data_IF_755954402156
#
_entry.id   IF_755954402156
#
_cell.length_a   1.000
_cell.length_b   1.000
_cell.length_c   1.000
_cell.angle_alpha   90.00
_cell.angle_beta   90.00
_cell.angle_gamma   90.00
#
_symmetry.space_group_name_H-M   'P 1'
#
loop_
_entity.id
_entity.type
_entity.pdbx_description
1 polymer ?
#
# COMPACT_ATOMS: atom_id res chain seq x y z
N UNK A 1 47.38 -79.15 15.25
CA UNK A 1 45.72 -79.27 15.09
C UNK A 1 45.16 -78.21 15.80
N UNK A 2 44.36 -77.56 15.24
CA UNK A 2 43.70 -77.14 16.04
C UNK A 2 42.38 -77.21 16.71
N UNK A 3 41.59 -77.09 17.42
CA UNK A 3 40.08 -76.96 17.68
C UNK A 3 39.96 -75.94 18.81
N UNK A 4 39.23 -74.04 18.27
CA UNK A 4 38.63 -73.14 18.70
C UNK A 4 37.16 -73.64 19.53
N UNK A 5 37.04 -73.49 20.78
CA UNK A 5 35.17 -72.78 20.87
C UNK A 5 35.47 -72.01 21.05
N UNK A 6 33.89 -71.64 19.73
CA UNK A 6 33.41 -70.24 20.05
C UNK A 6 32.14 -70.14 20.69
N UNK A 7 32.01 -68.97 21.42
CA UNK A 7 30.99 -69.21 22.03
C UNK A 7 29.87 -68.01 21.29
N UNK A 8 28.87 -68.65 20.91
CA UNK A 8 27.43 -67.79 19.89
C UNK A 8 26.80 -67.01 21.00
N UNK A 9 26.85 -65.63 21.09
CA UNK A 9 25.66 -64.76 21.84
C UNK A 9 24.74 -64.83 20.65
N UNK A 10 22.99 -64.68 20.54
CA UNK A 10 22.55 -64.00 19.22
C UNK A 10 22.55 -62.57 19.44
N UNK A 11 22.61 -62.26 18.21
CA UNK A 11 22.60 -60.67 17.81
C UNK A 11 20.84 -60.42 17.74
N UNK A 12 20.42 -59.60 18.84
CA UNK A 12 19.07 -58.73 17.85
C UNK A 12 19.56 -57.94 17.23
N UNK A 13 18.79 -58.55 16.00
CA UNK A 13 18.23 -57.21 14.98
C UNK A 13 17.12 -56.69 15.27
N UNK A 14 17.10 -55.90 16.19
CA UNK A 14 15.96 -54.62 16.59
C UNK A 14 16.28 -53.17 16.81
N UNK A 15 16.75 -52.85 15.76
CA UNK A 15 17.07 -50.94 15.38
C UNK A 15 17.06 -50.12 14.20
N UNK A 16 16.54 -51.15 13.18
CA UNK A 16 16.33 -50.19 11.98
C UNK A 16 15.13 -49.40 11.91
N UNK A 17 14.12 -50.32 11.91
CA UNK A 17 12.63 -49.40 11.69
C UNK A 17 12.63 -48.50 13.02
N UNK A 18 12.82 -48.06 13.91
CA UNK A 18 11.89 -47.70 15.20
C UNK A 18 12.86 -46.64 14.53
N UNK A 19 14.60 -46.57 14.23
CA UNK A 19 14.67 -45.17 13.95
C UNK A 19 14.35 -44.31 12.77
N UNK A 20 13.85 -45.25 11.79
CA UNK A 20 13.59 -44.94 10.56
C UNK A 20 12.05 -44.32 10.80
N UNK A 21 10.71 -45.00 11.40
CA UNK A 21 9.65 -44.48 11.70
C UNK A 21 10.43 -43.17 13.39
N UNK A 22 11.22 -42.84 13.93
CA UNK A 22 11.85 -41.63 14.70
C UNK A 22 12.03 -40.47 13.33
N UNK A 23 12.95 -40.79 12.38
CA UNK A 23 12.64 -40.14 11.48
C UNK A 23 11.85 -39.64 10.51
N UNK A 24 11.22 -40.30 10.62
CA UNK A 24 10.12 -39.43 9.73
C UNK A 24 9.23 -39.09 10.67
N UNK A 25 8.80 -38.94 11.90
CA UNK A 25 8.05 -38.49 12.70
C UNK A 25 8.91 -36.83 12.78
N UNK A 26 10.32 -37.23 13.28
CA UNK A 26 11.03 -35.77 12.83
C UNK A 26 11.15 -34.79 11.50
N UNK A 27 11.03 -35.28 10.79
CA UNK A 27 10.91 -34.91 9.68
C UNK A 27 9.17 -34.12 9.27
N UNK A 28 8.35 -34.67 9.66
CA UNK A 28 6.95 -34.04 9.86
C UNK A 28 7.31 -32.72 11.08
N UNK A 29 7.52 -33.04 11.88
CA UNK A 29 7.21 -32.20 13.02
C UNK A 29 8.26 -30.70 13.01
N UNK A 30 9.57 -31.51 11.66
CA UNK A 30 10.52 -29.85 11.57
C UNK A 30 10.85 -29.92 10.46
N UNK A 31 9.28 -30.22 9.09
CA UNK A 31 8.95 -29.51 8.19
C UNK A 31 9.10 -27.86 8.22
N UNK A 32 9.75 -27.05 7.94
CA UNK A 32 9.47 -26.09 8.42
C UNK A 32 8.39 -25.52 7.35
N UNK A 33 7.33 -25.35 7.95
CA UNK A 33 6.45 -25.04 8.16
C UNK A 33 6.52 -23.61 7.26
N UNK A 34 6.53 -23.66 5.54
CA UNK A 34 6.27 -22.51 4.96
C UNK A 34 5.55 -21.39 5.45
N UNK A 35 6.20 -20.33 6.33
CA UNK A 35 5.17 -18.85 7.03
C UNK A 35 4.76 -18.19 5.87
N UNK A 36 3.38 -18.70 5.54
CA UNK A 36 2.81 -18.03 4.54
C UNK A 36 2.97 -16.48 4.97
N UNK A 37 3.79 -15.31 3.91
CA UNK A 37 3.97 -14.34 4.71
C UNK A 37 2.67 -13.63 4.87
N UNK A 38 2.27 -13.28 5.68
CA UNK A 38 1.24 -13.02 6.06
C UNK A 38 1.59 -11.23 5.72
N UNK A 39 0.47 -11.00 4.76
CA UNK A 39 0.68 -9.65 4.75
C UNK A 39 0.45 -8.86 5.59
N UNK A 40 1.41 -8.25 6.07
CA UNK A 40 1.18 -7.35 7.55
C UNK A 40 0.57 -5.65 6.87
N UNK A 41 1.02 -5.23 5.56
CA UNK A 41 0.32 -4.46 5.20
C UNK A 41 0.19 -3.79 3.98
N UNK A 42 -0.92 -2.75 3.86
CA UNK A 42 -1.40 -2.75 2.67
C UNK A 42 -1.50 -1.27 2.53
N UNK A 43 -1.65 -0.59 3.41
CA UNK A 43 -2.00 0.89 2.94
C UNK A 43 -1.37 1.82 4.19
N UNK A 44 -0.71 2.72 3.72
CA UNK A 44 0.24 3.62 4.07
C UNK A 44 -0.19 4.56 3.86
N UNK A 45 0.44 6.25 4.34
CA UNK A 45 0.21 7.45 4.26
C UNK A 45 1.20 8.32 4.24
N UNK A 46 1.62 9.47 3.39
CA UNK A 46 2.76 10.44 2.64
C UNK A 46 2.16 11.26 4.08
N UNK A 47 3.07 11.77 5.04
CA UNK A 47 3.10 12.89 5.94
C UNK A 47 3.83 13.97 5.64
N UNK A 48 2.91 14.48 4.32
CA UNK A 48 3.70 15.78 3.73
C UNK A 48 3.48 16.87 5.17
N UNK A 49 4.88 18.03 5.31
CA UNK A 49 4.78 19.09 6.25
C UNK A 49 5.27 20.06 5.49
N UNK A 50 4.91 20.62 4.09
CA UNK A 50 4.85 21.81 3.62
C UNK A 50 3.60 22.71 3.65
N UNK A 51 3.62 23.03 4.60
CA UNK A 51 2.51 23.95 5.72
C UNK A 51 3.53 24.49 6.73
N UNK A 52 2.24 25.61 6.98
CA UNK A 52 2.98 26.17 9.00
C UNK A 52 1.41 26.13 9.71
N UNK A 53 0.26 25.35 9.36
CA UNK A 53 -0.60 25.32 9.89
C UNK A 53 -1.03 23.98 10.87
N UNK A 54 -0.16 22.83 10.84
CA UNK A 54 -0.27 21.46 10.99
C UNK A 54 -0.58 21.49 12.30
N UNK A 55 -1.09 19.89 12.81
CA UNK A 55 -0.36 19.81 14.15
C UNK A 55 0.75 19.34 14.44
N UNK A 56 1.10 19.77 15.77
CA UNK A 56 2.33 18.74 16.59
C UNK A 56 2.71 17.67 16.08
N UNK A 57 3.57 16.78 16.17
CA UNK A 57 3.69 15.70 15.87
C UNK A 57 3.73 14.27 16.50
N UNK A 58 3.12 15.09 18.16
CA UNK A 58 2.91 13.59 19.25
C UNK A 58 1.55 13.96 18.63
N UNK A 59 0.53 14.87 18.44
CA UNK A 59 -0.76 14.37 17.84
C UNK A 59 -0.52 14.09 16.80
N UNK A 60 0.06 14.47 15.55
CA UNK A 60 -0.12 13.70 14.53
C UNK A 60 -0.01 11.56 15.03
N UNK A 61 0.78 11.49 15.79
CA UNK A 61 0.70 10.22 16.15
C UNK A 61 -0.51 9.76 17.06
N UNK A 62 -1.03 10.63 17.86
CA UNK A 62 -2.54 10.30 18.49
C UNK A 62 -3.34 10.07 16.82
N UNK A 63 -3.46 11.04 15.90
CA UNK A 63 -4.34 10.67 14.89
C UNK A 63 -4.03 9.43 14.02
N UNK A 64 -2.76 8.85 13.46
CA UNK A 64 -2.62 8.26 12.86
C UNK A 64 -2.93 6.75 13.61
N UNK A 65 -2.40 6.71 15.04
CA UNK A 65 -3.07 5.46 15.77
C UNK A 65 -4.74 5.45 15.82
N UNK A 66 -5.47 6.45 15.76
CA UNK A 66 -7.01 6.65 16.06
C UNK A 66 -7.60 5.71 14.32
N UNK A 67 -6.60 6.50 13.21
CA UNK A 67 -7.33 5.89 12.34
C UNK A 67 -7.14 4.60 11.57
N UNK A 68 -5.71 3.55 12.61
CA UNK A 68 -5.19 2.82 12.60
C UNK A 68 -4.25 2.31 11.60
N UNK A 69 -3.58 3.85 10.83
CA UNK A 69 -2.78 3.83 10.01
C UNK A 69 -0.95 3.67 10.69
N UNK A 70 -1.05 2.87 10.24
CA UNK A 70 0.40 2.65 10.92
C UNK A 70 1.78 2.09 9.94
N UNK A 71 1.84 2.58 8.94
CA UNK A 71 2.57 3.11 7.63
C UNK A 71 2.72 4.49 7.17
N UNK A 72 3.74 5.22 7.63
CA UNK A 72 4.18 6.30 6.69
C UNK A 72 5.09 6.67 6.16
N UNK A 73 5.39 7.85 4.92
CA UNK A 73 6.33 7.75 4.45
C UNK A 73 6.23 9.59 4.88
N UNK A 74 7.96 10.22 5.57
CA UNK A 74 8.19 11.91 5.11
C UNK A 74 8.99 11.61 4.08
N UNK A 75 9.25 13.18 3.45
CA UNK A 75 10.27 13.40 2.74
C UNK A 75 11.65 14.11 3.06
N UNK A 76 12.29 14.39 4.19
CA UNK A 76 12.98 14.44 5.11
C UNK A 76 13.25 13.35 6.27
N UNK A 77 14.59 13.80 7.16
CA UNK A 77 14.53 13.11 8.28
C UNK A 77 14.21 13.76 9.52
N UNK A 78 13.39 15.08 9.82
CA UNK A 78 13.25 15.27 10.51
C UNK A 78 13.25 14.86 12.12
N UNK A 79 14.04 15.30 13.38
CA UNK A 79 14.36 14.90 13.99
C UNK A 79 13.14 14.85 15.13
N UNK A 80 12.23 15.95 14.44
CA UNK A 80 11.24 16.52 16.12
C UNK A 80 9.84 15.28 15.84
N UNK A 81 10.11 15.13 14.46
CA UNK A 81 8.88 13.76 14.18
C UNK A 81 9.77 12.51 14.41
N UNK A 82 10.40 12.16 14.04
CA UNK A 82 11.55 10.63 14.59
C UNK A 82 11.15 10.53 15.60
N UNK A 83 11.49 11.64 16.76
CA UNK A 83 11.67 11.53 18.02
C UNK A 83 9.86 11.25 18.80
N UNK A 84 9.12 12.26 18.20
CA UNK A 84 7.29 12.06 18.37
C UNK A 84 6.99 10.31 18.45
N UNK A 85 7.39 9.92 17.67
CA UNK A 85 7.45 8.72 16.80
C UNK A 85 7.95 7.58 17.60
N UNK A 86 8.79 7.98 18.77
CA UNK A 86 9.15 6.99 19.38
C UNK A 86 8.38 6.29 20.58
N UNK A 87 8.36 4.60 20.09
CA UNK A 87 7.32 3.82 21.03
C UNK A 87 5.89 3.71 20.43
N UNK A 88 5.59 4.58 19.65
CA UNK A 88 4.83 4.75 18.96
C UNK A 88 4.46 2.99 17.77
N UNK A 89 5.09 2.17 17.78
CA UNK A 89 4.83 0.91 16.89
C UNK A 89 4.70 1.29 15.35
N UNK A 90 4.45 2.66 15.11
CA UNK A 90 4.31 3.05 13.53
C UNK A 90 5.42 2.84 12.90
N UNK A 91 5.64 2.48 11.57
CA UNK A 91 6.66 2.21 10.77
C UNK A 91 6.52 3.62 9.70
N UNK A 92 7.84 4.15 9.52
CA UNK A 92 8.37 5.15 8.41
C UNK A 92 9.47 5.08 7.89
N UNK A 93 9.02 5.04 6.23
CA UNK A 93 9.79 5.50 5.66
C UNK A 93 10.32 7.33 5.84
N UNK A 94 11.16 7.20 5.70
CA UNK A 94 12.23 8.58 6.03
C UNK A 94 12.98 9.20 4.53
N UNK A 95 12.58 10.19 3.97
CA UNK A 95 13.53 10.82 2.87
C UNK A 95 14.74 11.22 2.99
N UNK A 96 16.23 10.99 1.66
CA UNK A 96 17.27 11.44 1.77
C UNK A 96 16.78 12.49 0.63
N UNK A 97 16.46 14.05 0.77
CA UNK A 97 16.00 14.67 0.02
C UNK A 97 16.92 15.08 -1.26
N UNK A 98 16.15 15.55 -2.02
CA UNK A 98 17.29 15.84 -3.56
C UNK A 98 18.75 16.49 -3.52
N UNK A 99 18.44 17.57 -2.69
CA UNK A 99 19.67 18.17 -2.24
C UNK A 99 20.39 17.95 -2.33
N UNK A 100 20.81 16.61 -0.91
CA UNK A 100 22.25 15.72 -0.31
C UNK A 100 22.23 14.66 -1.63
N UNK A 101 21.77 14.77 -2.85
CA UNK A 101 22.26 13.30 -3.66
C UNK A 101 23.78 13.83 -4.11
N UNK A 102 24.22 14.77 -4.64
CA UNK A 102 25.58 15.17 -5.13
C UNK A 102 26.54 15.05 -3.93
N UNK A 103 26.12 15.36 -2.42
CA UNK A 103 27.13 15.21 -1.73
C UNK A 103 27.11 13.87 -0.97
N UNK A 104 26.28 13.19 -0.99
CA UNK A 104 26.32 11.72 -0.73
C UNK A 104 26.56 10.49 -1.74
N UNK A 105 26.61 10.91 -2.93
CA UNK A 105 27.15 10.27 -4.47
C UNK A 105 28.34 10.49 -4.39
N UNK A 106 29.27 11.29 -3.83
CA UNK A 106 30.88 10.99 -3.73
C UNK A 106 31.24 11.41 -2.41
N UNK A 107 30.92 10.88 -1.55
CA UNK A 107 30.96 11.12 -0.20
C UNK A 107 30.33 9.93 0.55
N UNK A 108 31.24 8.62 0.43
CA UNK A 108 30.89 7.91 1.58
C UNK A 108 30.89 8.19 3.25
N UNK A 109 31.82 8.53 3.83
CA UNK A 109 32.03 9.42 5.18
C UNK A 109 30.48 10.15 4.94
N UNK A 110 30.32 11.02 4.12
CA UNK A 110 28.67 11.94 4.22
C UNK A 110 27.74 10.68 4.79
N UNK A 111 27.58 9.65 3.75
CA UNK A 111 26.17 9.10 3.53
C UNK A 111 26.62 8.07 4.96
N UNK A 112 27.58 8.24 5.23
CA UNK A 112 27.57 7.23 7.00
C UNK A 112 27.11 8.23 7.83
N UNK A 113 27.36 9.45 7.78
CA UNK A 113 27.56 10.15 9.30
C UNK A 113 25.62 10.51 9.38
N UNK A 114 25.38 10.84 7.47
CA UNK A 114 24.03 10.92 7.52
C UNK A 114 22.86 9.68 7.85
N UNK A 115 23.41 8.71 8.14
CA UNK A 115 22.47 7.15 8.41
C UNK A 115 22.72 7.34 10.23
N UNK A 116 24.33 7.64 10.77
CA UNK A 116 24.21 7.47 12.15
C UNK A 116 23.44 8.25 12.59
N UNK A 117 23.18 9.83 11.95
CA UNK A 117 22.44 10.97 12.86
C UNK A 117 21.07 10.88 12.82
N UNK A 118 20.54 10.15 10.98
CA UNK A 118 19.37 10.10 10.83
C UNK A 118 18.45 8.69 10.82
N UNK A 119 19.44 8.20 11.15
CA UNK A 119 18.66 6.53 10.90
C UNK A 119 19.32 5.61 12.52
N UNK A 120 20.32 5.74 13.13
CA UNK A 120 20.66 4.64 13.74
C UNK A 120 20.28 5.39 15.30
N UNK A 121 20.72 6.54 15.33
CA UNK A 121 20.08 7.13 16.45
C UNK A 121 18.83 7.19 17.13
N UNK A 122 18.07 7.34 15.90
CA UNK A 122 16.63 7.02 16.39
C UNK A 122 16.10 5.05 16.37
N UNK A 123 17.15 4.18 16.15
CA UNK A 123 16.46 2.79 16.22
C UNK A 123 17.22 2.57 17.54
N UNK A 124 16.36 1.87 18.30
CA UNK A 124 15.19 0.95 17.63
C UNK A 124 13.61 1.57 17.93
N UNK A 125 13.70 2.42 18.68
CA UNK A 125 12.52 3.38 19.42
C UNK A 125 11.58 3.56 19.00
N UNK A 126 12.19 4.05 17.60
CA UNK A 126 11.25 4.69 16.14
C UNK A 126 11.95 3.85 14.96
N UNK A 127 10.31 3.20 14.71
CA UNK A 127 10.62 2.18 13.75
C UNK A 127 10.77 2.68 12.48
N UNK A 128 11.82 3.25 11.74
CA UNK A 128 12.50 3.72 10.75
C UNK A 128 12.73 2.33 10.03
N UNK A 129 12.11 2.02 8.70
CA UNK A 129 11.75 0.30 7.91
C UNK A 129 12.54 1.10 6.51
N UNK A 130 12.81 2.20 5.94
CA UNK A 130 13.18 2.37 4.70
C UNK A 130 13.77 4.15 4.42
N UNK A 131 14.70 4.60 3.67
CA UNK A 131 15.43 5.19 3.28
C UNK A 131 14.63 5.43 2.01
N UNK A 132 13.84 6.59 1.27
CA UNK A 132 13.78 7.02 0.15
C UNK A 132 15.14 7.93 0.03
N UNK A 133 15.91 7.37 -1.51
CA UNK A 133 17.23 8.33 -1.93
C UNK A 133 16.12 8.96 -2.72
N UNK A 134 16.10 10.20 -2.90
CA UNK A 134 15.51 10.95 -3.54
C UNK A 134 13.99 11.18 -3.62
N UNK A 135 13.06 11.85 -4.51
CA UNK A 135 12.40 11.33 -4.85
C UNK A 135 11.63 12.39 -6.05
N UNK A 136 11.24 11.49 -7.35
CA UNK A 136 11.09 11.76 -8.84
C UNK A 136 12.35 12.18 -9.53
N UNK A 137 13.38 12.10 -9.33
CA UNK A 137 14.61 12.13 -9.42
C UNK A 137 15.08 11.67 -11.50
N UNK A 138 14.82 10.36 -11.65
CA UNK A 138 14.74 10.10 -13.29
C UNK A 138 13.11 10.44 -13.83
N UNK A 139 13.43 11.32 -15.04
CA UNK A 139 12.20 11.71 -15.39
C UNK A 139 12.11 12.95 -15.44
N UNK A 140 12.65 13.73 -14.38
CA UNK A 140 12.77 14.75 -13.76
C UNK A 140 13.02 16.05 -14.46
N UNK A 141 13.25 17.13 -14.16
CA UNK A 141 13.99 18.36 -14.84
C UNK A 141 15.35 18.70 -14.78
N UNK A 142 15.91 18.07 -13.27
CA UNK A 142 17.27 18.39 -12.82
C UNK A 142 18.01 17.33 -13.69
N UNK A 143 18.58 16.78 -14.34
CA UNK A 143 19.34 15.67 -15.24
C UNK A 143 20.49 16.04 -14.62
N UNK A 144 20.98 16.60 -14.10
CA UNK A 144 22.10 16.43 -13.49
C UNK A 144 22.02 15.34 -12.21
N UNK A 145 21.09 15.50 -11.71
CA UNK A 145 20.49 14.29 -10.63
C UNK A 145 20.57 13.07 -11.14
N UNK A 146 20.19 12.96 -12.25
CA UNK A 146 20.39 11.08 -12.91
C UNK A 146 21.40 10.38 -12.77
N UNK A 147 22.98 10.87 -12.91
CA UNK A 147 24.03 10.58 -12.94
C UNK A 147 24.24 10.22 -10.97
N UNK A 148 23.69 10.93 -10.41
CA UNK A 148 24.49 10.73 -8.49
C UNK A 148 23.47 9.77 -8.18
N UNK A 149 22.45 9.37 -8.86
CA UNK A 149 21.34 8.54 -7.81
C UNK A 149 21.72 7.22 -7.46
N UNK A 150 22.01 6.64 -8.26
CA UNK A 150 22.54 5.18 -8.24
C UNK A 150 23.36 5.17 -7.35
N UNK A 151 24.90 6.26 -7.49
CA UNK A 151 25.78 6.29 -6.71
C UNK A 151 25.41 6.42 -5.14
N UNK A 152 24.92 7.71 -4.92
CA UNK A 152 23.93 7.57 -3.73
C UNK A 152 23.13 6.69 -2.77
N UNK A 153 22.35 5.91 -3.26
CA UNK A 153 21.75 4.47 -3.21
C UNK A 153 22.63 3.52 -2.79
N UNK A 154 23.62 3.76 -3.48
CA UNK A 154 24.83 2.54 -3.09
C UNK A 154 25.32 2.87 -1.90
N UNK A 155 25.84 4.54 -1.57
CA UNK A 155 26.62 4.76 -0.84
C UNK A 155 25.60 4.70 0.85
N UNK A 156 24.85 5.04 0.79
CA UNK A 156 23.41 4.55 1.51
C UNK A 156 23.53 3.51 2.34
N UNK A 157 23.13 2.21 1.45
CA UNK A 157 23.37 1.19 1.06
C UNK A 157 24.62 0.69 2.00
N UNK A 158 26.03 1.14 1.39
CA UNK A 158 27.22 0.65 2.38
C UNK A 158 27.29 1.14 3.42
N UNK A 159 26.41 2.42 3.84
CA UNK A 159 26.37 3.13 5.60
C UNK A 159 25.54 1.94 6.18
N UNK A 160 24.41 1.31 5.09
CA UNK A 160 24.07 0.73 6.51
C UNK A 160 24.51 -0.65 6.65
N UNK A 161 24.70 -1.38 5.53
CA UNK A 161 25.69 -2.53 5.58
C UNK A 161 27.07 -2.67 6.43
N UNK A 162 27.45 -1.53 6.66
CA UNK A 162 28.16 -1.39 7.90
C UNK A 162 27.75 -0.84 8.99
N UNK A 163 26.43 -0.50 9.51
CA UNK A 163 26.21 -0.22 10.57
C UNK A 163 25.30 -1.67 11.26
N UNK A 164 25.10 -2.69 10.20
CA UNK A 164 24.48 -4.21 10.46
C UNK A 164 22.95 -3.58 10.48
N UNK A 165 22.72 -2.44 9.67
CA UNK A 165 21.01 -2.03 9.51
C UNK A 165 20.66 -2.27 8.26
N UNK A 166 21.01 -3.04 7.17
CA UNK A 166 20.34 -3.40 5.91
C UNK A 166 19.37 -4.61 6.20
N UNK A 167 19.23 -5.41 6.90
CA UNK A 167 18.17 -5.90 7.03
C UNK A 167 16.56 -5.45 7.80
N UNK A 168 17.12 -3.98 8.61
CA UNK A 168 15.87 -3.27 9.15
C UNK A 168 15.40 -2.60 7.95
N UNK A 169 16.39 -1.72 7.68
CA UNK A 169 15.70 -0.39 6.93
C UNK A 169 16.22 -0.94 5.51
N UNK A 170 15.38 -0.66 4.76
CA UNK A 170 15.62 -0.67 3.21
C UNK A 170 15.71 0.51 2.47
N UNK A 171 16.29 0.56 1.37
CA UNK A 171 16.76 1.67 0.27
C UNK A 171 15.94 1.82 -0.89
N UNK A 172 15.16 2.15 -1.05
CA UNK A 172 14.24 2.81 -2.30
C UNK A 172 14.27 4.10 -3.31
N UNK A 173 14.13 3.71 -4.48
CA UNK A 173 14.14 5.87 -4.72
C UNK A 173 12.77 5.51 -5.73
N UNK A 174 11.60 6.75 -5.03
CA UNK A 174 10.16 6.68 -5.70
C UNK A 174 10.74 7.02 -6.86
N UNK A 175 9.60 6.84 -8.46
CA UNK A 175 9.39 7.69 -9.52
C UNK A 175 8.27 7.83 -9.85
N UNK A 176 8.89 9.16 -10.69
CA UNK A 176 7.30 9.55 -11.29
C UNK A 176 6.91 8.26 -12.21
N UNK A 177 5.32 8.56 -13.42
CA UNK A 177 5.26 7.95 -13.82
C UNK A 177 5.98 8.55 -15.50
N UNK A 178 6.75 10.08 -15.49
CA UNK A 178 7.33 10.27 -15.88
C UNK A 178 8.62 9.62 -16.37
N UNK A 179 8.97 8.17 -15.91
CA UNK A 179 9.74 7.84 -16.56
C UNK A 179 9.61 6.54 -17.47
N UNK A 180 8.03 6.51 -17.94
CA UNK A 180 7.64 5.69 -19.07
C UNK A 180 7.25 6.22 -20.28
N UNK A 181 7.87 5.78 -21.16
CA UNK A 181 7.37 6.78 -22.42
C UNK A 181 6.12 6.14 -22.91
N UNK A 182 5.61 5.31 -22.73
CA UNK A 182 4.05 4.85 -22.52
C UNK A 182 3.77 4.03 -21.24
N UNK A 183 1.80 4.34 -21.46
CA UNK A 183 1.44 3.56 -20.38
C UNK A 183 0.31 2.89 -20.65
N UNK A 184 -0.23 3.10 -21.63
CA UNK A 184 -1.26 2.59 -22.61
C UNK A 184 -1.21 2.07 -23.72
N UNK A 185 -1.86 0.58 -23.83
CA UNK A 185 -2.37 -0.28 -22.81
C UNK A 185 -0.99 -0.34 -22.06
N UNK A 186 -1.62 -0.72 -20.84
CA UNK A 186 -0.34 -1.51 -19.80
C UNK A 186 0.67 -2.06 -20.10
N UNK A 187 0.45 -3.16 -20.94
CA UNK A 187 1.10 -4.23 -21.47
C UNK A 187 2.15 -3.74 -22.52
N UNK A 188 2.11 -2.71 -22.93
CA UNK A 188 3.01 -1.91 -23.56
C UNK A 188 4.14 -1.04 -23.03
N UNK A 189 3.48 -0.56 -22.02
CA UNK A 189 4.85 -0.10 -21.32
C UNK A 189 6.35 -0.26 -20.89
N UNK A 190 7.04 0.65 -21.36
CA UNK A 190 8.26 0.56 -21.49
C UNK A 190 9.11 2.11 -20.70
N UNK A 191 10.48 1.94 -20.15
CA UNK A 191 10.96 2.88 -19.27
C UNK A 191 11.45 3.81 -20.59
N UNK A 192 11.81 5.05 -20.92
CA UNK A 192 11.79 6.00 -21.96
C UNK A 192 13.34 5.69 -21.97
N UNK A 193 13.57 6.06 -23.79
CA UNK A 193 14.82 5.40 -23.95
C UNK A 193 15.94 6.38 -23.73
N UNK A 194 15.99 7.45 -23.23
CA UNK A 194 17.00 8.56 -22.49
C UNK A 194 16.70 8.14 -20.75
N UNK A 195 15.88 7.59 -19.92
CA UNK A 195 15.85 7.17 -18.43
C UNK A 195 16.90 5.98 -18.36
N UNK A 196 16.18 4.96 -19.28
CA UNK A 196 16.33 3.47 -19.10
C UNK A 196 18.14 3.57 -19.08
N UNK A 197 19.33 4.82 -19.65
CA UNK A 197 20.51 3.82 -19.22
C UNK A 197 20.78 4.06 -17.56
N UNK A 198 19.92 4.74 -16.86
CA UNK A 198 20.35 5.14 -15.58
C UNK A 198 19.18 4.23 -14.72
N UNK A 199 18.45 3.97 -15.33
CA UNK A 199 17.08 3.15 -14.39
C UNK A 199 17.91 1.79 -14.33
N UNK A 200 17.85 1.09 -15.55
CA UNK A 200 18.40 -0.07 -15.63
C UNK A 200 19.60 -0.72 -14.51
N UNK A 201 20.76 0.01 -14.77
CA UNK A 201 21.64 -0.09 -13.46
C UNK A 201 20.94 0.64 -11.98
N UNK A 202 20.29 1.11 -12.02
CA UNK A 202 19.52 1.40 -10.53
C UNK A 202 18.55 0.13 -10.52
N UNK A 203 17.28 -0.27 -10.85
CA UNK A 203 16.93 -0.93 -10.78
C UNK A 203 17.40 -2.68 -10.76
N UNK A 204 18.89 -2.99 -11.40
CA UNK A 204 19.91 -3.93 -10.73
C UNK A 204 20.72 -3.83 -9.49
N UNK A 205 20.80 -2.77 -9.31
CA UNK A 205 21.71 -2.47 -7.64
C UNK A 205 20.25 -2.89 -6.72
N UNK A 206 19.01 -2.09 -6.88
CA UNK A 206 17.59 -2.80 -6.34
C UNK A 206 17.47 -4.21 -6.03
N UNK A 207 17.33 -4.87 -7.14
CA UNK A 207 17.09 -6.43 -7.26
C UNK A 207 18.16 -6.94 -6.58
N UNK A 208 19.65 -6.79 -6.82
CA UNK A 208 20.30 -7.27 -5.71
C UNK A 208 20.25 -7.07 -4.05
N UNK A 209 19.99 -6.17 -3.71
CA UNK A 209 19.88 -5.86 -2.41
C UNK A 209 17.99 -6.15 -1.82
N UNK A 210 17.60 -7.03 -2.69
CA UNK A 210 16.38 -6.91 -2.40
C UNK A 210 14.64 -5.73 -2.50
N UNK A 211 14.91 -4.63 -2.80
CA UNK A 211 14.51 -3.78 -2.64
C UNK A 211 13.02 -3.10 -3.70
N UNK A 212 12.15 -3.34 -3.70
CA UNK A 212 10.64 -2.97 -4.87
C UNK A 212 10.80 -1.58 -5.45
N UNK A 213 10.34 -1.84 -6.18
CA UNK A 213 10.52 -0.78 -7.09
C UNK A 213 9.20 0.44 -6.53
N UNK A 214 9.35 1.17 -6.37
CA UNK A 214 8.38 2.71 -5.41
C UNK A 214 8.13 3.42 -6.65
N UNK A 215 6.69 3.59 -6.96
CA UNK A 215 6.53 4.70 -8.21
C UNK A 215 4.67 5.49 -7.33
N UNK A 216 4.82 6.84 -8.04
CA UNK A 216 4.23 7.37 -7.71
C UNK A 216 2.80 7.47 -8.40
N UNK A 217 1.91 6.70 -8.19
CA UNK A 217 0.36 6.69 -9.44
C UNK A 217 -0.52 7.31 -9.15
N UNK A 218 -1.15 8.18 -10.17
CA UNK A 218 -1.48 9.35 -9.87
C UNK A 218 -2.94 9.51 -10.90
N UNK A 219 -4.33 8.46 -10.63
CA UNK A 219 -5.53 8.34 -11.71
C UNK A 219 -6.10 10.29 -12.00
N UNK A 220 -5.61 10.68 -10.65
CA UNK A 220 -6.06 11.73 -10.60
C UNK A 220 -5.38 12.83 -12.20
N UNK A 221 -4.09 12.87 -12.01
CA UNK A 221 -3.45 13.69 -12.65
C UNK A 221 -3.29 13.40 -14.16
N UNK A 222 -3.59 12.12 -14.47
CA UNK A 222 -4.02 11.40 -15.84
C UNK A 222 -5.35 11.80 -16.57
N UNK A 223 -6.22 11.73 -15.52
CA UNK A 223 -7.75 12.33 -15.58
C UNK A 223 -8.10 14.05 -16.14
N UNK A 224 -6.95 14.98 -15.39
CA UNK A 224 -7.55 15.98 -15.35
C UNK A 224 -5.94 16.77 -16.45
N UNK A 225 -5.31 16.00 -16.98
CA UNK A 225 -4.58 16.37 -18.02
C UNK A 225 -5.73 16.05 -19.64
N UNK A 226 -6.16 14.69 -19.36
CA UNK A 226 -7.12 14.44 -20.38
C UNK A 226 -8.62 13.71 -20.37
N UNK A 227 -9.68 15.05 -19.61
CA UNK A 227 -10.84 14.34 -19.13
C UNK A 227 -11.61 14.13 -20.04
N UNK A 228 -11.37 14.60 -21.62
CA UNK A 228 -12.42 13.92 -22.73
C UNK A 228 -12.72 13.24 -22.93
N UNK A 229 -11.07 12.29 -22.97
CA UNK A 229 -10.99 11.19 -23.55
C UNK A 229 -11.22 10.10 -22.48
N UNK A 230 -11.15 10.07 -21.22
CA UNK A 230 -10.46 9.51 -19.99
C UNK A 230 -11.67 9.17 -19.25
N UNK A 231 -12.87 8.37 -18.87
CA UNK A 231 -13.71 8.29 -18.30
C UNK A 231 -13.54 8.38 -16.29
N UNK A 232 -14.21 9.41 -16.44
CA UNK A 232 -13.89 9.58 -14.62
C UNK A 232 -14.13 8.46 -13.81
N UNK A 233 -15.24 7.42 -14.21
CA UNK A 233 -15.55 6.28 -13.54
C UNK A 233 -14.32 5.24 -13.46
N UNK A 234 -13.42 4.68 -14.57
CA UNK A 234 -12.68 4.63 -14.66
C UNK A 234 -11.38 4.56 -13.35
N UNK A 235 -10.88 6.12 -13.72
CA UNK A 235 -10.37 6.58 -12.58
C UNK A 235 -10.55 6.66 -11.08
N UNK A 236 -11.76 6.29 -10.75
CA UNK A 236 -12.58 6.43 -9.38
C UNK A 236 -12.91 5.07 -8.96
N UNK A 237 -13.13 4.05 -9.89
CA UNK A 237 -13.15 2.53 -8.81
C UNK A 237 -14.39 2.54 -9.36
N UNK A 238 -15.38 3.45 -9.91
CA UNK A 238 -17.11 3.04 -10.11
C UNK A 238 -16.87 2.07 -11.23
N UNK A 239 -18.62 2.17 -11.25
CA UNK A 239 -18.59 0.49 -12.70
C UNK A 239 -18.79 1.66 -14.12
N UNK A 240 -17.67 1.09 -14.74
CA UNK A 240 -17.27 1.66 -16.19
C UNK A 240 -17.06 0.47 -17.18
N UNK A 241 -16.87 0.44 -18.67
CA UNK A 241 -16.58 -0.21 -19.35
C UNK A 241 -15.11 -0.54 -19.58
N UNK A 242 -14.08 -0.25 -18.53
CA UNK A 242 -12.65 -0.65 -18.37
C UNK A 242 -12.00 -0.68 -19.24
N UNK A 243 -11.20 -1.18 -19.56
CA UNK A 243 -9.78 -1.34 -20.66
C UNK A 243 -9.58 -2.87 -20.86
N UNK A 244 -9.66 -3.45 -21.79
CA UNK A 244 -9.13 -4.39 -22.18
C UNK A 244 -7.82 -4.37 -22.95
N UNK A 245 -6.56 -5.03 -22.24
CA UNK A 245 -5.20 -4.78 -23.23
C UNK A 245 -5.07 -6.41 -23.90
N UNK A 246 -5.21 -6.17 -25.28
CA UNK A 246 -5.48 -7.40 -26.49
C UNK A 246 -4.08 -8.19 -26.30
N UNK A 247 -2.95 -7.50 -25.79
CA UNK A 247 -1.63 -8.31 -26.01
C UNK A 247 -1.65 -9.51 -24.66
N UNK A 248 -1.99 -8.90 -23.51
CA UNK A 248 -2.37 -9.63 -22.27
C UNK A 248 -3.48 -10.62 -22.45
N UNK A 249 -4.54 -10.33 -22.75
CA UNK A 249 -5.69 -10.66 -22.94
C UNK A 249 -6.56 -9.97 -21.34
N UNK A 250 -5.95 -8.94 -20.55
CA UNK A 250 -6.37 -8.87 -19.09
C UNK A 250 -7.73 -7.56 -19.98
N UNK A 251 -8.55 -7.53 -18.58
CA UNK A 251 -9.24 -6.24 -18.52
C UNK A 251 -8.91 -6.00 -17.06
N UNK A 252 -8.89 -4.52 -17.46
CA UNK A 252 -9.37 -3.49 -16.00
C UNK A 252 -10.02 -2.48 -16.28
N UNK A 253 -10.56 -3.04 -14.51
CA UNK A 253 -12.13 -2.41 -14.44
C UNK A 253 -11.21 -0.72 -13.34
N UNK A 254 -10.23 -0.41 -13.34
CA UNK A 254 -9.84 0.90 -13.22
C UNK A 254 -8.57 1.46 -13.10
N UNK A 255 -8.08 2.70 -13.74
CA UNK A 255 -7.33 2.77 -13.94
C UNK A 255 -5.88 2.78 -12.65
N UNK A 256 -6.05 2.77 -11.27
CA UNK A 256 -4.91 2.53 -10.39
C UNK A 256 -3.97 0.71 -10.92
N UNK A 257 -4.91 0.30 -10.97
CA UNK A 257 -4.31 -0.89 -11.11
C UNK A 257 -3.48 -1.32 -12.75
N UNK A 258 -4.27 -0.42 -13.31
CA UNK A 258 -4.04 -0.50 -15.03
C UNK A 258 -2.45 0.19 -14.96
N UNK A 259 -2.03 1.23 -13.48
CA UNK A 259 -0.99 2.09 -14.09
C UNK A 259 0.10 1.29 -13.27
N UNK A 260 -0.45 0.54 -12.52
CA UNK A 260 0.63 -0.42 -11.06
C UNK A 260 1.16 -1.54 -12.43
N UNK A 261 0.42 -2.13 -13.58
CA UNK A 261 0.78 -2.53 -13.73
C UNK A 261 1.58 -2.61 -15.58
N UNK A 262 1.23 -0.92 -15.96
CA UNK A 262 1.96 -0.46 -16.92
C UNK A 262 3.40 -1.07 -15.92
N UNK A 263 3.62 -0.62 -14.70
CA UNK A 263 4.92 -0.68 -13.83
C UNK A 263 5.44 -2.00 -14.24
N UNK A 264 4.48 -2.82 -14.13
CA UNK A 264 5.43 -4.14 -14.17
C UNK A 264 5.72 -4.45 -15.48
N UNK A 265 5.41 -4.06 -16.77
CA UNK A 265 5.37 -4.29 -17.94
C UNK A 265 6.21 -3.58 -18.54
N UNK A 266 6.91 -2.20 -17.97
CA UNK A 266 8.42 -1.86 -17.79
C UNK A 266 9.41 -2.53 -17.34
N UNK A 267 9.13 -3.08 -16.29
CA UNK A 267 10.08 -3.82 -15.35
C UNK A 267 10.56 -5.16 -16.19
N UNK A 268 9.60 -5.68 -16.66
CA UNK A 268 8.99 -6.97 -17.69
C UNK A 268 10.39 -6.52 -18.32
N UNK A 269 9.87 -6.07 -19.62
CA UNK A 269 10.86 -5.71 -20.49
C UNK A 269 12.22 -4.78 -20.50
N UNK A 270 12.41 -4.47 -19.10
CA UNK A 270 13.93 -3.92 -18.55
C UNK A 270 14.23 -5.29 -17.80
N UNK A 271 14.01 -6.49 -17.73
CA UNK A 271 14.64 -7.70 -17.21
C UNK A 271 14.25 -7.92 -15.78
N UNK A 272 13.61 -7.24 -15.12
CA UNK A 272 13.39 -7.41 -13.66
C UNK A 272 11.75 -7.79 -12.97
N UNK A 273 11.61 -9.31 -13.74
CA UNK A 273 10.17 -9.49 -13.64
C UNK A 273 9.35 -9.86 -12.73
N UNK A 274 10.55 -10.19 -11.52
CA UNK A 274 9.80 -10.71 -10.34
C UNK A 274 9.89 -9.53 -9.03
N UNK A 275 10.58 -8.41 -9.72
CA UNK A 275 10.47 -7.18 -8.77
C UNK A 275 8.94 -6.54 -8.29
N UNK A 276 8.99 -6.49 -7.08
CA UNK A 276 7.59 -6.03 -6.43
C UNK A 276 7.98 -4.38 -6.81
N UNK A 277 6.39 -4.30 -7.23
CA UNK A 277 5.98 -2.52 -7.15
C UNK A 277 5.33 -2.71 -5.71
N UNK A 278 5.46 -0.94 -5.32
CA UNK A 278 5.04 -0.40 -4.23
C UNK A 278 5.17 1.12 -4.82
N UNK A 279 3.31 1.47 -4.74
CA UNK A 279 3.08 2.64 -5.06
C UNK A 279 3.11 3.76 -3.80
N UNK A 280 4.44 4.54 -4.09
CA UNK A 280 4.72 5.79 -2.90
C UNK A 280 3.85 6.88 -3.04
N UNK A 281 3.26 7.49 -3.70
CA UNK A 281 2.49 8.16 -3.46
C UNK A 281 1.12 7.93 -5.11
N UNK A 282 -0.19 8.28 -4.09
CA UNK A 282 -1.54 8.43 -5.25
C UNK A 282 -2.57 9.01 -4.36
N UNK A 283 -3.58 9.84 -4.99
CA UNK A 283 -4.06 10.71 -4.62
C UNK A 283 -5.09 11.50 -5.00
N UNK A 284 -6.07 12.40 -5.01
CA UNK A 284 -6.87 12.78 -5.07
C UNK A 284 -7.32 13.63 -4.67
N UNK A 285 -7.58 15.46 -5.51
CA UNK A 285 -7.37 16.84 -4.86
C UNK A 285 -8.82 17.28 -4.68
N UNK A 286 -8.95 17.50 -3.48
CA UNK A 286 -10.48 17.54 -3.22
C UNK A 286 -10.93 19.14 -3.51
N UNK A 287 -9.73 19.95 -4.29
CA UNK A 287 -10.50 21.39 -4.44
C UNK A 287 -9.14 21.41 -5.47
N UNK A 288 -9.42 21.92 -6.55
CA UNK A 288 -8.20 22.66 -7.75
C UNK A 288 -8.72 23.88 -8.35
N UNK A 289 -7.83 24.71 -9.12
CA UNK A 289 -8.18 25.80 -10.28
C UNK A 289 -9.26 24.95 -11.13
N UNK A 290 -10.35 26.49 -11.78
CA UNK A 290 -11.36 25.95 -13.00
C UNK A 290 -11.09 25.25 -13.66
N UNK A 291 -9.47 25.00 -14.37
CA UNK A 291 -9.10 24.30 -15.37
C UNK A 291 -8.39 22.96 -14.75
N UNK A 292 -8.72 22.56 -13.54
CA UNK A 292 -8.37 21.12 -12.45
C UNK A 292 -9.44 20.15 -12.73
N UNK A 293 -9.83 19.99 -13.94
CA UNK A 293 -11.00 18.46 -13.95
C UNK A 293 -10.67 17.47 -12.95
N UNK A 294 -12.01 17.55 -12.27
CA UNK A 294 -12.06 16.64 -11.51
C UNK A 294 -12.22 16.73 -9.82
N UNK A 295 -11.13 18.16 -9.83
CA UNK A 295 -10.80 18.37 -7.96
C UNK A 295 -12.06 19.26 -7.66
N UNK A 296 -12.61 18.12 -7.19
CA UNK A 296 -13.64 18.52 -5.96
C UNK A 296 -13.48 17.23 -4.32
N UNK A 297 -14.52 17.46 -3.61
CA UNK A 297 -14.36 17.10 -2.42
C UNK A 297 -15.09 15.57 -2.57
N UNK A 298 -16.60 14.85 -3.92
CA UNK A 298 -17.20 14.49 -4.13
C UNK A 298 -15.95 13.24 -4.66
N UNK A 299 -14.99 13.73 -5.57
CA UNK A 299 -14.08 13.00 -6.30
C UNK A 299 -12.83 12.29 -5.51
N UNK A 300 -12.35 12.99 -4.41
CA UNK A 300 -11.41 12.79 -2.99
C UNK A 300 -11.71 12.36 -2.78
N UNK A 301 -13.07 12.24 -1.94
CA UNK A 301 -13.71 11.05 -0.97
C UNK A 301 -14.24 10.12 -1.63
N UNK A 302 -14.39 9.74 -2.85
CA UNK A 302 -14.37 8.23 -3.94
C UNK A 302 -13.49 7.65 -4.54
N UNK A 303 -12.41 8.39 -4.70
CA UNK A 303 -10.84 7.83 -4.84
C UNK A 303 -10.46 7.24 -3.70
N UNK A 304 -10.07 7.64 -2.84
CA UNK A 304 -9.51 7.79 -1.78
C UNK A 304 -10.29 6.62 -1.17
N UNK A 305 -11.62 6.63 -0.50
CA UNK A 305 -12.54 5.62 0.08
C UNK A 305 -12.68 4.23 -0.78
N UNK A 306 -12.11 4.37 -2.12
CA UNK A 306 -12.52 3.10 -2.82
C UNK A 306 -11.07 2.48 -3.11
N UNK A 307 -10.35 2.99 -3.21
CA UNK A 307 -8.72 3.04 -3.10
C UNK A 307 -8.34 1.73 -1.89
N UNK A 308 -8.60 2.82 -0.22
CA UNK A 308 -9.01 1.51 0.57
C UNK A 308 -9.29 0.69 1.25
N UNK A 309 -10.47 0.42 -0.13
CA UNK A 309 -11.48 -0.87 -0.04
C UNK A 309 -10.39 -1.93 -0.48
N UNK A 310 -10.20 -1.31 -1.98
CA UNK A 310 -9.27 -2.09 -2.80
C UNK A 310 -8.23 -2.89 -1.85
N UNK A 311 -7.53 -2.29 -1.33
CA UNK A 311 -6.11 -2.15 -0.40
C UNK A 311 -6.06 -3.18 0.73
N UNK A 312 -7.87 -3.36 1.43
CA UNK A 312 -8.01 -3.75 2.11
C UNK A 312 -8.33 -5.64 1.52
N UNK A 313 -8.64 -5.72 0.24
CA UNK A 313 -8.91 -6.80 -0.50
C UNK A 313 -7.40 -7.82 -0.01
N UNK A 314 -6.74 -7.20 0.08
CA UNK A 314 -5.20 -7.81 0.11
C UNK A 314 -4.88 -8.96 -1.24
N UNK A 315 -5.16 -8.61 -1.83
CA UNK A 315 -5.09 -8.92 -3.79
C UNK A 315 -4.16 -7.85 -4.45
N UNK A 316 -3.53 -8.88 -5.41
CA UNK A 316 -2.66 -8.46 -6.60
C UNK A 316 -3.45 -7.55 -7.56
N UNK A 317 -3.29 -7.10 -8.62
CA UNK A 317 -3.25 -6.44 -9.92
C UNK A 317 -3.24 -7.53 -11.01
N UNK A 318 -4.81 -7.71 -12.32
CA UNK A 318 -4.05 -7.99 -13.07
C UNK A 318 -3.50 -8.78 -13.87
N UNK A 319 -2.28 -8.19 -14.09
CA UNK A 319 -1.32 -8.92 -14.39
C UNK A 319 -0.39 -9.61 -13.35
N UNK A 320 -0.36 -9.29 -11.79
CA UNK A 320 0.49 -9.74 -11.19
C UNK A 320 -0.78 -10.17 -9.90
N UNK A 321 -1.90 -11.07 -9.43
CA UNK A 321 -2.65 -11.40 -8.70
C UNK A 321 -1.83 -11.90 -7.89
N UNK A 322 -0.78 -12.39 -7.52
CA UNK A 322 -0.44 -13.08 -6.42
C UNK A 322 0.44 -12.14 -5.98
N UNK A 323 0.98 -10.86 -6.13
CA UNK A 323 1.97 -9.89 -5.70
C UNK A 323 1.06 -8.94 -4.75
N UNK A 324 0.59 -8.84 -3.77
CA UNK A 324 -0.63 -7.85 -3.37
C UNK A 324 0.10 -6.32 -3.15
N UNK A 325 -0.74 -5.72 -3.32
CA UNK A 325 -0.97 -4.57 -4.04
C UNK A 325 -0.67 -3.71 -2.28
N UNK A 326 0.48 -2.63 -2.45
CA UNK A 326 1.02 -1.59 -1.31
C UNK A 326 0.94 -0.54 -1.68
N UNK A 327 0.32 0.65 -1.27
CA UNK A 327 0.37 2.08 -1.27
C UNK A 327 0.41 2.73 -0.18
N UNK A 328 1.02 4.09 -0.48
CA UNK A 328 1.12 5.65 0.53
C UNK A 328 0.10 6.28 0.03
N UNK A 329 -0.76 6.70 0.66
CA UNK A 329 -2.04 7.48 0.30
C UNK A 329 -1.41 9.18 0.19
N UNK A 330 -1.59 9.81 -0.79
CA UNK A 330 -0.68 11.25 -1.23
C UNK A 330 -2.16 12.18 -0.69
N UNK A 331 -2.06 12.53 0.41
CA UNK A 331 -1.54 13.25 1.76
C UNK A 331 -2.06 12.97 3.02
N UNK A 332 -1.65 12.81 3.93
CA UNK A 332 -2.29 13.32 5.27
C UNK A 332 -2.99 14.23 5.74
N UNK A 333 -2.39 15.63 5.49
CA UNK A 333 -2.94 16.84 5.66
C UNK A 333 -3.14 17.87 3.93
N UNK A 334 -3.95 18.42 4.66
CA UNK A 334 -4.01 19.62 3.62
C UNK A 334 -2.74 20.53 3.41
N UNK A 335 -1.67 21.03 2.63
CA UNK A 335 -0.38 20.99 2.71
C UNK A 335 -0.41 23.01 2.25
N UNK A 336 -0.42 23.57 3.14
CA UNK A 336 -0.86 25.46 2.66
C UNK A 336 -0.27 25.70 1.95
N UNK A 337 1.10 25.70 2.43
CA UNK A 337 2.80 26.20 1.25
C UNK A 337 2.81 25.33 0.14
N UNK A 338 2.27 24.76 -0.33
CA UNK A 338 2.55 23.64 -1.60
C UNK A 338 2.68 25.15 -2.62
N UNK A 339 3.52 24.73 -3.07
CA UNK A 339 3.56 25.91 -4.62
C UNK A 339 2.62 25.61 -5.67
N UNK A 340 2.68 25.66 -7.00
CA UNK A 340 1.89 25.47 -7.99
C UNK A 340 0.19 25.28 -7.68
N UNK A 341 -0.49 24.67 -8.61
CA UNK A 341 -1.95 24.62 -8.76
C UNK A 341 -2.76 24.68 -7.02
N UNK A 342 -3.70 25.00 -7.47
CA UNK A 342 -4.98 25.01 -6.19
C UNK A 342 -4.95 22.93 -6.24
N UNK A 343 -4.96 22.16 -6.49
CA UNK A 343 -5.00 21.50 -6.67
C UNK A 343 -3.76 20.56 -5.01
N UNK A 344 -2.47 21.30 -5.63
CA UNK A 344 -1.14 20.79 -4.96
C UNK A 344 -1.58 21.27 -3.03
N UNK A 345 -2.57 22.20 -2.84
CA UNK A 345 -2.79 22.57 -1.38
C UNK A 345 -4.07 22.22 -0.87
N UNK A 346 -4.46 20.63 -1.55
CA UNK A 346 -5.75 20.12 -1.24
C UNK A 346 -6.13 18.62 -1.40
N UNK A 347 -5.00 18.12 -0.88
CA UNK A 347 -4.64 16.49 -1.49
C UNK A 347 -5.32 15.85 0.09
N UNK A 348 -5.25 16.14 1.27
CA UNK A 348 -5.23 15.99 2.47
C UNK A 348 -6.36 15.10 2.64
N UNK A 349 -6.46 14.15 3.08
CA UNK A 349 -7.22 13.29 4.05
C UNK A 349 -7.79 13.80 5.18
N UNK A 350 -6.83 14.36 5.99
CA UNK A 350 -7.37 15.54 7.12
C UNK A 350 -7.08 17.15 6.72
N UNK A 351 -7.89 18.16 7.25
CA UNK A 351 -7.42 19.66 7.39
C UNK A 351 -6.20 19.50 8.41
N UNK A 352 -5.97 20.89 8.64
CA UNK A 352 -4.56 21.12 9.03
C UNK A 352 -5.06 21.10 10.88
N UNK A 353 -6.13 21.44 11.13
CA UNK A 353 -6.66 21.07 12.75
C UNK A 353 -6.69 19.61 13.00
N UNK A 354 -6.67 18.91 12.20
CA UNK A 354 -6.69 17.07 12.19
C UNK A 354 -8.46 16.83 11.93
N UNK A 355 -9.43 17.43 11.62
CA UNK A 355 -10.74 17.12 11.31
C UNK A 355 -10.44 16.12 9.83
N UNK A 356 -11.30 15.69 9.57
CA UNK A 356 -11.53 14.46 8.79
C UNK A 356 -11.80 15.52 7.25
N UNK A 357 -10.77 15.80 6.77
CA UNK A 357 -11.40 16.59 4.87
C UNK A 357 -12.78 16.16 4.25
N UNK A 358 -13.04 14.75 4.44
CA UNK A 358 -13.93 14.24 3.67
C UNK A 358 -13.98 12.69 4.19
N UNK A 359 -15.40 12.28 4.54
CA UNK A 359 -15.87 10.65 5.50
C UNK A 359 -15.15 9.74 4.31
N UNK A 360 -13.80 9.33 4.51
CA UNK A 360 -13.42 7.82 3.91
C UNK A 360 -13.69 6.81 4.90
N UNK A 361 -13.94 7.16 6.01
CA UNK A 361 -13.86 5.94 7.26
C UNK A 361 -12.91 5.91 8.31
N UNK A 362 -12.53 7.35 8.55
CA UNK A 362 -11.36 7.34 9.42
C UNK A 362 -11.81 8.44 10.67
N UNK A 363 -11.53 8.61 11.81
CA UNK A 363 -12.09 9.67 12.82
C UNK A 363 -10.75 10.63 13.13
N UNK A 364 -11.33 11.78 13.21
CA UNK A 364 -10.04 13.23 13.10
C UNK A 364 -9.84 13.47 14.69
N UNK A 365 -8.60 14.06 14.99
CA UNK A 365 -8.81 14.75 16.27
C UNK A 365 -9.70 15.43 16.72
N UNK A 366 -10.42 16.17 15.84
CA UNK A 366 -11.46 17.00 16.18
C UNK A 366 -12.65 16.17 15.39
N UNK A 367 -13.90 16.57 15.88
CA UNK A 367 -15.47 16.08 15.60
C UNK A 367 -15.48 16.68 13.82
N UNK A 368 -15.79 16.35 13.06
CA UNK A 368 -16.17 17.14 11.92
C UNK A 368 -17.57 17.66 12.37
N UNK A 369 -17.70 19.39 11.76
CA UNK A 369 -19.10 19.63 11.69
C UNK A 369 -19.84 19.36 10.71
N UNK A 370 -19.76 18.43 10.01
CA UNK A 370 -20.52 18.09 9.12
C UNK A 370 -21.26 16.66 10.02
N UNK A 371 -22.61 16.83 9.41
CA UNK A 371 -23.51 16.29 10.16
C UNK A 371 -23.19 14.70 9.53
N UNK A 372 -23.07 13.86 10.61
CA UNK A 372 -22.50 12.06 10.17
C UNK A 372 -23.09 11.29 9.21
N UNK A 373 -23.21 11.34 7.92
CA UNK A 373 -23.84 10.05 7.18
C UNK A 373 -23.62 8.89 7.78
N UNK A 374 -24.21 8.58 8.60
CA UNK A 374 -24.28 7.12 9.24
C UNK A 374 -25.03 5.97 8.20
N UNK A 375 -24.68 5.50 7.39
CA UNK A 375 -24.58 4.25 6.21
C UNK A 375 -24.89 3.38 7.51
N UNK A 376 -25.85 2.71 8.14
CA UNK A 376 -25.49 1.79 8.39
C UNK A 376 -26.91 0.87 8.27
N UNK A 377 -26.60 -0.32 7.41
CA UNK A 377 -27.46 -1.28 6.37
C UNK A 377 -27.31 -2.29 7.58
N UNK A 378 -28.07 -2.72 8.15
CA UNK A 378 -28.20 -4.19 8.92
C UNK A 378 -29.71 -4.93 7.90
N UNK A 379 -29.48 -6.29 6.87
CA UNK A 379 -30.11 -6.61 7.10
C UNK A 379 -30.09 -7.89 7.31
N UNK A 380 -30.88 -8.32 8.92
CA UNK A 380 -31.24 -9.18 9.04
C UNK A 380 -33.15 -10.38 8.36
N UNK A 381 -32.37 -11.04 7.71
CA UNK A 381 -33.98 -12.09 6.65
C UNK A 381 -33.54 -13.60 7.88
N UNK A 382 -34.78 -13.59 8.54
CA UNK A 382 -34.88 -15.12 9.29
C UNK A 382 -35.93 -15.33 8.79
N UNK A 383 -36.08 -16.58 7.60
CA UNK A 383 -36.99 -17.33 7.40
C UNK A 383 -37.07 -18.55 8.03
N UNK A 384 -38.56 -19.03 8.63
CA UNK A 384 -39.02 -20.15 8.99
C UNK A 384 -40.12 -20.81 8.16
N UNK A 385 -40.14 -21.88 7.74
CA UNK A 385 -41.20 -22.39 7.29
C UNK A 385 -41.68 -23.47 8.32
N UNK A 386 -43.38 -22.90 8.16
CA UNK A 386 -44.24 -24.02 9.02
C UNK A 386 -44.75 -25.06 7.48
N UNK A 387 -44.96 -26.02 8.02
CA UNK A 387 -45.70 -27.26 7.09
C UNK A 387 -47.38 -27.49 8.08
N UNK A 388 -48.07 -27.21 7.47
CA UNK A 388 -49.54 -27.43 8.01
C UNK A 388 -50.04 -28.69 6.67
N UNK A 389 -50.48 -29.55 7.89
CA UNK A 389 -51.46 -30.97 7.21
C UNK A 389 -52.98 -30.62 7.39
N UNK A 390 -53.43 -30.70 6.71
CA UNK A 390 -55.01 -30.84 6.52
C UNK A 390 -55.55 -31.34 5.72
N UNK A 391 -56.97 -32.21 6.03
CA UNK A 391 -57.46 -33.16 4.76
C UNK A 391 -58.00 -32.70 3.79
N UNK A 392 -57.61 -31.63 3.27
CA UNK A 392 -57.77 -31.81 1.89
C UNK A 392 -56.85 -30.56 1.47
N UNK A 393 -55.09 -31.08 1.07
CA UNK A 393 -54.35 -30.55 0.34
C UNK A 393 -53.15 -29.75 1.00
N UNK A 394 -52.19 -30.01 0.63
CA UNK A 394 -50.86 -29.50 1.00
C UNK A 394 -49.87 -28.61 0.26
N UNK A 395 -50.41 -27.22 1.23
CA UNK A 395 -50.09 -25.73 0.77
C UNK A 395 -48.68 -24.99 1.43
N UNK A 396 -47.83 -24.54 0.70
CA UNK A 396 -46.38 -24.45 1.38
C UNK A 396 -46.55 -22.84 1.93
N UNK A 397 -47.12 -22.43 2.94
CA UNK A 397 -46.81 -20.64 3.86
C UNK A 397 -45.43 -20.11 3.84
N UNK A 398 -44.83 -19.64 3.22
CA UNK A 398 -43.69 -18.87 3.63
C UNK A 398 -43.69 -17.63 3.87
N UNK A 399 -43.20 -17.97 5.29
CA UNK A 399 -43.83 -15.68 6.44
C UNK A 399 -42.00 -15.89 6.24
N UNK A 400 -42.07 -14.24 5.78
CA UNK A 400 -40.79 -13.51 5.46
C UNK A 400 -41.05 -12.24 6.81
N UNK A 401 -40.10 -12.18 7.69
CA UNK A 401 -40.28 -11.05 8.75
C UNK A 401 -39.37 -9.88 8.25
N UNK A 402 -39.96 -9.19 7.66
CA UNK A 402 -38.68 -7.84 7.72
C UNK A 402 -39.06 -6.82 8.79
N UNK A 403 -37.74 -6.70 9.58
CA UNK A 403 -37.52 -5.97 10.58
C UNK A 403 -36.52 -4.65 9.53
N UNK A 404 -37.54 -3.33 10.04
CA UNK A 404 -36.61 -2.56 9.49
C UNK A 404 -36.37 -1.29 10.49
N UNK A 405 -35.38 -0.93 11.02
CA UNK A 405 -35.11 0.43 11.82
C UNK A 405 -35.23 1.82 11.05
N UNK A 406 -35.95 2.95 11.14
CA UNK A 406 -36.14 4.00 11.00
C UNK A 406 -35.95 5.02 12.24
N UNK A 407 -34.73 5.87 12.19
CA UNK A 407 -34.50 6.94 13.52
C UNK A 407 -34.10 8.19 12.61
N UNK A 408 -34.64 9.03 12.83
CA UNK A 408 -33.32 11.15 13.05
C UNK A 408 -33.42 10.80 14.47
N UNK A 409 -31.89 10.44 15.30
CA UNK A 409 -31.39 11.08 16.41
C UNK A 409 -31.81 9.74 17.90
N UNK A 410 -32.07 9.81 18.55
CA UNK A 410 -32.25 9.06 19.93
C UNK A 410 -33.66 8.11 20.08
N UNK A 411 -34.27 8.69 18.97
CA UNK A 411 -35.54 7.74 19.13
C UNK A 411 -35.69 6.58 18.00
N UNK A 412 -35.85 5.47 18.15
CA UNK A 412 -36.03 4.61 17.39
C UNK A 412 -37.98 4.28 17.13
N UNK A 413 -38.23 3.94 16.04
CA UNK A 413 -39.76 3.34 15.63
C UNK A 413 -39.34 1.78 14.98
N UNK A 414 -40.02 0.71 15.91
CA UNK A 414 -40.06 -0.08 15.32
C UNK A 414 -40.78 -0.50 13.93
N UNK A 415 -40.77 -1.09 12.48
CA UNK A 415 -41.78 -1.38 11.60
C UNK A 415 -41.93 -2.39 11.55
N UNK A 416 -43.25 -3.57 11.45
CA UNK A 416 -42.83 -4.46 11.31
C UNK A 416 -43.99 -4.55 9.57
N UNK A 417 -43.09 -5.33 8.78
CA UNK A 417 -44.11 -5.60 7.52
C UNK A 417 -44.59 -6.71 7.47
N UNK A 418 -45.38 -7.68 7.56
CA UNK A 418 -45.48 -9.34 6.96
C UNK A 418 -46.48 -9.38 5.58
N UNK A 419 -45.19 -10.22 4.95
CA UNK A 419 -45.94 -10.52 3.54
C UNK A 419 -46.55 -11.76 3.30
N UNK A 420 -47.38 -12.31 2.69
CA UNK A 420 -48.05 -13.49 2.80
C UNK A 420 -47.73 -13.99 1.34
N UNK A 421 -46.86 -15.10 0.84
CA UNK A 421 -46.46 -15.18 -0.17
C UNK A 421 -47.16 -16.80 -0.35
N UNK A 422 -48.16 -17.09 -1.18
CA UNK A 422 -49.21 -18.15 -1.27
C UNK A 422 -48.45 -18.91 -2.86
N UNK A 423 -48.04 -20.26 -2.50
CA UNK A 423 -47.59 -21.01 -3.80
C UNK A 423 -48.82 -22.31 -3.88
#
# INVERSE_FOLDING_TARGET
MECTSSVHLPTFHMGSSIFLWLFLIFSVIFSPVSAKHSVTWTYGVNYGRIANNLPQPESVVTLLKAAKINHIRIYDADHGVLQAFKGSGIEIIIGLPNEYLKEISIGEDRAMNWVQENVQAFLPDTRIRGIAVGNEILGGTTIELWEVLLPAAKNVYSALYRLGLQHTVEVSSPHSEAVFANSFPPSACIFRPDVAPFMKPLLEFFSQIGSPFYINAYPFLAYKNDPQHIDINYALFKDNRGIYDAKTKLHYDNMFEAQVDAAYAALDKAGFSKMQVIVSETGWASRGDPDEAGANEKNARTYNRNLRKLLAKKKGTPFRPKMVIKAYVFALFNENLKPGPTSERNFGLFKPDGSIAYDVGFTGLVPSAAPPSILVSFKLILSTSVLFAGNCGAGLVKMVLFIGFHGLGCCFTLVFRIIYIIY
#
